data_IF_031962403481
#
_entry.id   IF_031962403481
#
_cell.length_a   1.000
_cell.length_b   1.000
_cell.length_c   1.000
_cell.angle_alpha   90.00
_cell.angle_beta   90.00
_cell.angle_gamma   90.00
#
_symmetry.space_group_name_H-M   'P 1'
#
loop_
_entity.id
_entity.type
_entity.pdbx_description
1 polymer ?
#
# COMPACT_ATOMS: atom_id res chain seq x y z
N UNK A 1 20.22 -17.01 -43.11
CA UNK A 1 18.77 -15.91 -42.74
C UNK A 1 18.24 -16.67 -41.83
N UNK A 2 17.23 -18.39 -41.74
CA UNK A 2 16.56 -18.83 -40.43
C UNK A 2 17.59 -18.57 -39.32
N UNK A 3 18.94 -19.07 -38.92
CA UNK A 3 19.98 -18.86 -37.94
C UNK A 3 20.00 -17.55 -37.33
N UNK A 4 20.18 -16.55 -37.75
CA UNK A 4 20.33 -15.07 -37.48
C UNK A 4 18.75 -14.88 -37.16
N UNK A 5 17.90 -15.26 -37.78
CA UNK A 5 16.60 -14.97 -37.42
C UNK A 5 16.36 -15.40 -36.06
N UNK A 6 16.72 -17.13 -35.78
CA UNK A 6 16.44 -17.41 -34.65
C UNK A 6 17.45 -17.32 -33.39
N UNK A 7 18.27 -16.62 -34.12
CA UNK A 7 19.14 -16.44 -33.11
C UNK A 7 18.48 -14.82 -32.05
N UNK A 8 18.43 -13.95 -33.15
CA UNK A 8 17.50 -12.77 -32.93
C UNK A 8 16.18 -12.66 -32.06
N UNK A 9 15.18 -13.64 -32.02
CA UNK A 9 14.23 -14.13 -31.33
C UNK A 9 14.75 -14.78 -30.12
N UNK A 10 15.99 -15.56 -29.89
CA UNK A 10 16.18 -15.77 -28.66
C UNK A 10 17.08 -14.71 -27.66
N UNK A 11 17.36 -14.24 -28.67
CA UNK A 11 18.17 -12.84 -27.96
C UNK A 11 16.93 -11.65 -27.58
N UNK A 12 15.83 -11.91 -28.44
CA UNK A 12 14.71 -11.02 -27.62
C UNK A 12 14.23 -11.51 -26.69
N UNK A 13 14.02 -12.73 -26.74
CA UNK A 13 13.19 -13.54 -25.65
C UNK A 13 14.05 -13.34 -24.09
N UNK A 14 15.29 -13.77 -24.09
CA UNK A 14 16.14 -13.82 -23.17
C UNK A 14 16.03 -12.25 -22.49
N UNK A 15 16.49 -11.14 -23.57
CA UNK A 15 15.95 -9.52 -23.20
C UNK A 15 15.10 -9.33 -22.18
N UNK A 16 13.35 -10.43 -22.35
CA UNK A 16 12.53 -9.61 -21.73
C UNK A 16 12.09 -10.62 -20.79
N UNK A 17 12.87 -11.37 -20.69
CA UNK A 17 12.83 -12.22 -19.43
C UNK A 17 13.53 -11.56 -18.54
N UNK A 18 14.40 -11.37 -18.71
CA UNK A 18 15.42 -10.65 -17.55
C UNK A 18 15.13 -8.95 -17.89
N UNK A 19 14.50 -8.58 -17.97
CA UNK A 19 13.45 -7.02 -17.74
C UNK A 19 12.62 -7.37 -17.16
N UNK A 20 11.26 -8.02 -17.19
CA UNK A 20 10.18 -9.10 -16.96
C UNK A 20 10.98 -9.42 -15.22
N UNK A 21 11.61 -10.45 -14.87
CA UNK A 21 12.38 -10.48 -13.70
C UNK A 21 12.74 -9.35 -12.71
N UNK A 22 13.90 -8.20 -13.50
CA UNK A 22 14.19 -6.72 -12.78
C UNK A 22 12.87 -5.93 -12.23
N UNK A 23 11.74 -6.20 -12.88
CA UNK A 23 10.52 -5.32 -12.95
C UNK A 23 9.51 -6.12 -12.07
N UNK A 24 9.48 -7.10 -11.60
CA UNK A 24 8.25 -7.72 -10.72
C UNK A 24 7.97 -7.14 -9.29
N UNK A 25 9.56 -6.66 -8.74
CA UNK A 25 9.70 -5.74 -7.73
C UNK A 25 8.99 -4.34 -7.67
N UNK A 26 9.35 -3.45 -8.93
CA UNK A 26 8.25 -2.08 -8.75
C UNK A 26 6.52 -2.80 -9.56
N UNK A 27 6.84 -3.91 -9.76
CA UNK A 27 5.11 -3.79 -9.81
C UNK A 27 4.57 -4.27 -8.31
N UNK A 28 5.28 -5.30 -7.64
CA UNK A 28 5.01 -5.36 -6.26
C UNK A 28 4.58 -4.26 -5.13
N UNK A 29 5.50 -3.39 -5.71
CA UNK A 29 4.89 -1.65 -4.65
C UNK A 29 3.87 -1.06 -5.20
N UNK A 30 3.49 -1.22 -6.52
CA UNK A 30 2.34 -0.57 -6.94
C UNK A 30 1.07 -1.25 -6.67
N UNK A 31 1.16 -2.39 -7.04
CA UNK A 31 -0.01 -3.56 -5.93
C UNK A 31 0.06 -3.10 -4.52
N UNK A 32 1.13 -3.25 -3.31
CA UNK A 32 0.98 -2.77 -2.56
C UNK A 32 0.57 -1.56 -1.93
N UNK A 33 1.07 -0.48 -2.78
CA UNK A 33 0.35 1.14 -2.64
C UNK A 33 -1.23 0.98 -3.23
N UNK A 34 -1.56 0.41 -4.11
CA UNK A 34 -3.10 0.41 -4.27
C UNK A 34 -4.01 -0.24 -3.27
N UNK A 35 -3.31 -1.45 -2.78
CA UNK A 35 -4.00 -2.17 -1.54
C UNK A 35 -4.02 -1.13 0.04
N UNK A 36 -2.58 -0.77 -0.06
CA UNK A 36 -2.97 0.45 0.93
C UNK A 36 -3.60 1.82 0.85
N UNK A 37 -3.52 2.31 -0.16
CA UNK A 37 -4.69 3.16 -0.43
C UNK A 37 -6.28 2.75 -0.41
N UNK A 38 -6.58 1.49 -0.71
CA UNK A 38 -7.54 0.78 -0.59
C UNK A 38 -8.04 0.29 0.53
N UNK A 39 -6.77 0.02 1.23
CA UNK A 39 -7.51 -0.57 2.81
C UNK A 39 -7.79 0.77 3.90
N UNK A 40 -7.04 1.95 3.67
CA UNK A 40 -7.03 3.21 4.29
C UNK A 40 -8.32 4.05 4.28
N UNK A 41 -8.78 4.12 2.90
CA UNK A 41 -10.43 4.32 2.29
C UNK A 41 -11.14 3.82 3.00
N UNK A 42 -11.08 2.24 2.87
CA UNK A 42 -12.14 1.22 3.93
C UNK A 42 -12.42 2.00 4.96
N UNK A 43 -11.10 1.87 5.89
CA UNK A 43 -10.49 1.90 7.08
C UNK A 43 -11.62 3.27 7.70
N UNK A 44 -11.32 4.71 7.04
CA UNK A 44 -11.60 5.72 6.85
C UNK A 44 -13.55 6.06 7.20
N UNK A 45 -13.94 5.02 6.14
CA UNK A 45 -15.59 5.06 5.80
C UNK A 45 -15.73 3.97 6.82
N UNK A 46 -14.99 3.15 7.13
CA UNK A 46 -16.02 2.32 8.23
C UNK A 46 -16.30 2.85 9.82
N UNK A 47 -14.69 3.58 9.97
CA UNK A 47 -14.58 4.11 11.21
C UNK A 47 -15.94 5.43 11.35
N UNK A 48 -15.83 6.20 10.27
CA UNK A 48 -17.45 7.04 10.30
C UNK A 48 -18.52 6.64 10.53
N UNK A 49 -18.78 5.26 9.58
CA UNK A 49 -19.93 4.53 10.03
C UNK A 49 -20.33 4.36 11.40
N UNK A 50 -19.48 4.20 12.14
CA UNK A 50 -19.34 3.79 13.36
C UNK A 50 -18.43 2.29 13.94
N UNK A 51 -18.59 1.81 12.74
CA UNK A 51 -18.20 0.22 12.58
C UNK A 51 -16.69 0.05 12.98
N UNK A 52 -16.61 0.15 14.00
CA UNK A 52 -15.15 -0.03 14.89
C UNK A 52 -14.27 -1.17 14.50
N UNK A 53 -14.92 -1.89 14.56
CA UNK A 53 -14.23 -3.87 14.36
C UNK A 53 -13.88 -3.78 12.83
N UNK A 54 -14.37 -3.39 11.82
CA UNK A 54 -14.39 -3.23 10.52
C UNK A 54 -12.94 -2.68 9.84
N UNK A 55 -13.25 -1.42 10.84
CA UNK A 55 -12.12 0.44 11.27
C UNK A 55 -10.63 -0.46 10.94
N UNK A 56 -11.04 -1.38 12.56
CA UNK A 56 -9.67 -1.72 12.84
C UNK A 56 -9.26 -2.92 11.83
N UNK A 57 -9.78 -3.98 11.52
CA UNK A 57 -9.27 -4.99 10.46
C UNK A 57 -8.36 -4.32 9.17
N UNK A 58 -9.31 -2.85 8.66
CA UNK A 58 -8.69 -2.45 7.54
C UNK A 58 -7.27 -1.74 7.88
N UNK A 59 -7.07 -0.89 9.01
CA UNK A 59 -5.92 -0.92 9.18
C UNK A 59 -4.96 -1.74 9.81
N UNK A 60 -5.47 -2.81 10.20
CA UNK A 60 -4.75 -4.41 10.61
C UNK A 60 -3.90 -4.55 9.37
N UNK A 61 -4.73 -4.62 8.32
CA UNK A 61 -4.29 -4.83 7.21
C UNK A 61 -3.51 -3.75 6.20
N UNK A 62 -3.40 -2.69 6.70
CA UNK A 62 -2.79 -1.04 5.52
C UNK A 62 -1.30 -1.26 6.19
N UNK A 63 -1.45 -1.58 7.97
CA UNK A 63 0.18 -1.83 8.84
C UNK A 63 0.86 -3.59 8.13
N UNK A 64 0.21 -4.54 7.90
CA UNK A 64 0.65 -5.76 7.02
C UNK A 64 0.94 -5.20 5.96
N UNK A 65 0.36 -4.61 5.03
CA UNK A 65 0.67 -4.64 3.61
C UNK A 65 1.71 -3.19 3.75
N UNK A 66 2.46 -2.47 4.80
CA UNK A 66 3.16 -1.22 4.84
C UNK A 66 4.56 -2.04 5.49
N UNK A 67 4.50 -3.11 6.43
CA UNK A 67 4.99 -4.20 7.04
C UNK A 67 6.44 -4.69 6.25
N UNK A 68 7.50 -4.86 6.55
CA UNK A 68 8.33 -5.83 5.76
C UNK A 68 8.14 -7.42 6.40
N UNK A 69 7.25 -7.31 7.07
CA UNK A 69 7.29 -8.51 7.81
C UNK A 69 5.45 -9.33 7.48
N UNK A 70 5.00 -8.19 7.03
CA UNK A 70 3.42 -8.34 6.44
C UNK A 70 3.11 -9.31 5.48
N UNK A 71 1.81 -9.09 4.54
CA UNK A 71 1.42 -9.71 3.89
C UNK A 71 2.63 -10.19 2.80
N UNK A 72 2.63 -11.51 2.86
CA UNK A 72 3.74 -12.73 1.97
C UNK A 72 3.13 -12.60 0.81
N UNK A 73 1.69 -12.02 0.02
CA UNK A 73 2.58 -12.15 -1.50
C UNK A 73 2.91 -10.68 -1.93
N UNK A 74 3.45 -9.88 -0.83
CA UNK A 74 4.44 -8.89 -1.05
C UNK A 74 5.35 -9.22 -0.74
N UNK A 75 6.00 -10.09 -0.46
CA UNK A 75 7.27 -10.83 0.19
C UNK A 75 7.54 -12.10 -1.43
N UNK A 76 6.66 -12.76 -1.73
CA UNK A 76 6.95 -13.52 -2.90
C UNK A 76 7.21 -12.85 -4.35
N UNK A 77 7.42 -13.86 -5.49
CA UNK A 77 7.38 -13.72 -6.81
C UNK A 77 5.84 -14.04 -7.00
N UNK A 78 5.06 -13.68 -7.19
CA UNK A 78 3.87 -13.21 -7.62
C UNK A 78 4.05 -14.19 -9.60
N UNK A 79 3.44 -14.61 -10.26
CA UNK A 79 3.33 -15.07 -11.53
C UNK A 79 2.27 -13.31 -12.41
N UNK A 80 2.80 -12.57 -12.91
CA UNK A 80 2.20 -12.01 -13.48
C UNK A 80 1.66 -12.43 -15.32
N UNK A 81 0.54 -11.66 -14.89
CA UNK A 81 0.02 -11.76 -16.46
C UNK A 81 0.49 -10.70 -17.71
N UNK A 82 1.06 -10.93 -18.92
CA UNK A 82 1.88 -10.82 -19.54
C UNK A 82 1.31 -9.73 -20.37
N UNK A 83 1.23 -8.51 -20.14
CA UNK A 83 1.15 -7.77 -21.40
C UNK A 83 2.18 -7.05 -21.97
N UNK A 84 2.74 -7.40 -23.10
CA UNK A 84 3.98 -7.25 -23.81
C UNK A 84 5.04 -6.21 -23.28
N UNK A 85 4.05 -4.86 -23.04
CA UNK A 85 4.48 -3.16 -23.00
C UNK A 85 4.30 -3.29 -21.48
N UNK A 86 4.02 -4.26 -20.53
CA UNK A 86 4.27 -4.48 -19.00
C UNK A 86 5.55 -3.84 -18.14
N UNK A 87 6.45 -4.81 -18.78
CA UNK A 87 7.95 -4.45 -18.53
C UNK A 87 8.20 -3.23 -18.53
N UNK A 88 8.47 -2.62 -20.02
CA UNK A 88 8.87 -0.91 -20.38
C UNK A 88 7.90 0.32 -19.72
N UNK A 89 6.79 -0.43 -19.29
CA UNK A 89 6.08 0.93 -18.34
C UNK A 89 6.42 0.81 -16.86
N UNK A 90 6.43 -0.31 -16.62
CA UNK A 90 7.12 -0.75 -15.09
C UNK A 90 8.82 0.09 -15.21
N UNK A 91 9.23 0.08 -16.06
CA UNK A 91 10.82 0.36 -16.36
C UNK A 91 11.04 2.01 -16.13
N UNK A 92 10.04 2.54 -16.77
CA UNK A 92 9.70 4.22 -16.86
C UNK A 92 9.16 4.69 -15.81
N UNK A 93 8.34 3.77 -14.75
CA UNK A 93 7.53 4.03 -13.57
C UNK A 93 8.93 3.44 -12.24
N UNK A 94 9.97 2.75 -12.57
CA UNK A 94 11.11 2.63 -11.74
C UNK A 94 11.78 3.71 -11.31
N UNK A 95 12.09 4.34 -12.75
CA UNK A 95 13.32 5.47 -13.11
C UNK A 95 12.27 6.63 -12.55
N UNK A 96 11.23 6.98 -12.35
CA UNK A 96 10.54 7.65 -11.29
C UNK A 96 10.47 7.66 -10.33
N UNK A 97 10.00 6.65 -9.70
CA UNK A 97 10.04 6.20 -8.14
C UNK A 97 11.40 6.06 -7.40
N UNK A 98 12.42 5.55 -8.27
CA UNK A 98 13.89 5.34 -7.47
C UNK A 98 14.45 6.73 -6.65
N UNK A 99 14.53 7.74 -7.42
CA UNK A 99 14.72 8.93 -6.91
C UNK A 99 13.84 9.69 -5.39
N UNK A 100 12.72 9.23 -5.66
CA UNK A 100 11.59 10.21 -4.85
C UNK A 100 12.15 9.56 -3.60
N UNK A 101 12.57 8.37 -2.93
CA UNK A 101 12.86 7.83 -1.58
C UNK A 101 14.12 7.31 -1.63
N UNK A 102 14.81 7.75 -1.60
CA UNK A 102 16.42 6.84 -1.82
C UNK A 102 16.48 6.27 -0.20
N UNK A 103 16.03 7.03 0.74
CA UNK A 103 16.56 6.59 2.25
C UNK A 103 15.61 5.76 3.00
N UNK A 104 14.43 5.13 1.59
CA UNK A 104 13.45 4.50 2.65
C UNK A 104 12.85 5.25 3.97
N UNK A 105 13.24 6.50 3.97
CA UNK A 105 12.81 8.22 4.94
C UNK A 105 10.87 7.85 4.80
N UNK A 106 10.16 7.94 3.25
CA UNK A 106 9.37 8.16 3.63
C UNK A 106 8.27 6.68 3.47
N UNK A 107 8.87 5.53 3.01
CA UNK A 107 8.33 4.27 3.17
C UNK A 107 7.92 4.16 5.16
N UNK A 108 8.92 4.34 5.78
CA UNK A 108 9.11 4.60 7.48
C UNK A 108 7.86 5.40 8.05
N UNK A 109 8.13 6.75 7.30
CA UNK A 109 7.18 7.72 8.40
C UNK A 109 5.97 7.12 7.45
N UNK A 110 5.22 6.25 6.71
CA UNK A 110 4.15 5.92 6.17
C UNK A 110 3.97 4.83 6.99
N UNK A 111 4.44 3.73 7.31
CA UNK A 111 4.19 2.31 8.12
C UNK A 111 4.45 3.21 9.67
N UNK A 112 5.21 4.50 10.00
CA UNK A 112 4.68 4.67 11.35
C UNK A 112 3.50 5.07 11.47
N UNK A 113 3.12 6.17 10.63
CA UNK A 113 1.39 6.82 10.49
C UNK A 113 -0.04 5.56 10.19
N UNK A 114 0.66 4.48 9.91
CA UNK A 114 -0.66 3.31 9.51
C UNK A 114 -0.33 2.63 10.95
N UNK A 115 0.77 2.39 11.70
CA UNK A 115 0.84 2.23 13.22
C UNK A 115 0.23 2.82 14.24
N UNK A 116 0.21 3.98 13.95
CA UNK A 116 -0.71 5.06 14.96
C UNK A 116 -2.07 5.51 14.80
N UNK A 117 -2.36 5.01 13.55
CA UNK A 117 -3.71 5.06 13.58
C UNK A 117 -4.53 3.48 13.80
N UNK A 118 -3.77 2.08 13.54
CA UNK A 118 -4.07 1.06 14.17
C UNK A 118 -4.01 1.31 15.49
N UNK A 119 -3.01 1.69 16.20
CA UNK A 119 -3.11 1.87 18.01
C UNK A 119 -4.06 2.89 18.49
N UNK A 120 -4.89 3.53 17.70
CA UNK A 120 -5.37 4.39 18.18
C UNK A 120 -7.36 3.37 18.09
N UNK A 121 -7.01 2.69 17.12
CA UNK A 121 -8.29 2.01 16.77
C UNK A 121 -8.35 0.93 17.94
N UNK A 122 -7.30 0.65 17.93
CA UNK A 122 -6.97 -0.97 19.26
C UNK A 122 -7.81 -0.01 20.50
N UNK A 123 -7.04 1.05 21.13
CA UNK A 123 -7.40 2.00 22.20
C UNK A 123 -9.12 1.87 22.21
N UNK A 124 -9.93 2.14 21.54
CA UNK A 124 -11.35 2.61 21.15
C UNK A 124 -11.93 1.13 21.40
N UNK A 125 -11.09 -0.05 21.29
CA UNK A 125 -12.07 -1.37 21.67
C UNK A 125 -11.02 -1.81 22.63
N UNK A 126 -10.74 -1.62 23.27
CA UNK A 126 -9.86 -1.61 24.97
C UNK A 126 -8.75 -2.73 24.37
N UNK A 127 -8.21 -2.90 23.27
CA UNK A 127 -7.25 -3.42 22.99
C UNK A 127 -5.63 -2.48 23.50
N UNK A 128 -6.06 -2.19 24.91
CA UNK A 128 -4.75 -1.07 24.91
C UNK A 128 -3.34 -1.71 25.19
N UNK A 129 -3.11 -2.80 25.51
CA UNK A 129 -1.53 -3.68 25.60
C UNK A 129 -1.11 -3.88 24.23
N UNK A 130 -1.69 -4.29 23.15
CA UNK A 130 -1.64 -3.99 22.07
C UNK A 130 -1.66 -2.54 21.35
N UNK A 131 -2.32 -1.64 21.61
CA UNK A 131 -2.51 -0.50 21.31
C UNK A 131 -1.21 0.15 21.66
N UNK A 132 -0.61 -0.03 22.51
CA UNK A 132 0.62 0.38 23.25
C UNK A 132 2.15 0.00 22.83
N UNK A 133 1.96 -1.35 22.45
CA UNK A 133 3.31 -1.99 21.40
C UNK A 133 3.28 -1.17 19.78
N UNK A 134 1.53 -1.28 19.38
CA UNK A 134 1.79 0.12 18.20
C UNK A 134 2.28 1.28 18.17
N UNK A 135 1.70 2.01 19.37
CA UNK A 135 2.39 3.46 19.78
C UNK A 135 3.90 3.69 20.06
N UNK A 136 4.12 2.53 20.55
CA UNK A 136 6.12 2.75 20.67
C UNK A 136 6.19 2.21 19.07
N UNK A 137 6.11 1.19 18.41
CA UNK A 137 6.77 1.39 16.90
C UNK A 137 6.36 2.39 16.28
N UNK A 138 4.93 2.87 16.29
CA UNK A 138 5.09 4.20 15.30
C UNK A 138 5.97 5.25 15.80
N UNK A 139 6.61 5.74 16.80
CA UNK A 139 7.25 6.48 17.77
C UNK A 139 8.91 6.28 17.07
N UNK A 140 9.18 5.06 17.06
CA UNK A 140 10.08 4.57 16.87
C UNK A 140 10.65 4.94 15.10
N UNK A 141 9.14 4.68 14.19
CA UNK A 141 9.43 4.65 12.72
C UNK A 141 9.37 6.32 12.48
N UNK A 142 8.21 7.00 13.17
CA UNK A 142 8.81 8.75 12.85
C UNK A 142 9.76 8.95 13.61
N UNK A 143 10.29 9.10 14.45
CA UNK A 143 11.91 9.16 15.22
C UNK A 143 11.22 10.22 15.96
N UNK A 144 10.26 10.16 16.60
CA UNK A 144 9.29 10.99 17.69
C UNK A 144 10.15 10.86 19.03
N UNK A 145 10.62 12.25 19.77
CA UNK A 145 10.87 12.17 20.81
C UNK A 145 10.24 11.50 22.22
N UNK A 146 8.67 11.74 22.32
CA UNK A 146 7.50 11.47 22.75
C UNK A 146 6.59 10.97 21.97
N UNK A 147 5.60 10.15 22.70
CA UNK A 147 4.58 9.58 22.26
C UNK A 147 3.24 10.91 22.16
N UNK A 148 3.32 11.58 23.20
CA UNK A 148 2.34 12.66 22.51
C UNK A 148 2.56 13.71 21.17
N UNK A 149 3.91 13.40 21.05
CA UNK A 149 4.22 13.85 19.58
C UNK A 149 3.43 13.06 18.43
N UNK A 150 3.42 11.42 18.82
CA UNK A 150 3.42 10.81 17.76
C UNK A 150 1.79 11.00 17.78
N UNK A 151 0.72 10.90 18.73
CA UNK A 151 -0.59 10.84 19.44
C UNK A 151 -0.93 12.19 17.94
N UNK A 152 -0.08 13.63 18.69
CA UNK A 152 -0.49 14.67 17.70
C UNK A 152 -1.13 14.51 16.18
N UNK A 153 0.49 14.01 15.40
CA UNK A 153 0.74 13.66 14.30
C UNK A 153 -0.67 12.75 13.43
N UNK A 154 -0.79 11.54 14.41
CA UNK A 154 -1.91 10.33 13.92
C UNK A 154 -3.20 11.43 14.03
N UNK A 155 -3.51 11.85 15.60
CA UNK A 155 -4.83 12.74 15.10
C UNK A 155 -5.28 13.73 14.27
N UNK A 156 -4.15 14.58 13.75
CA UNK A 156 -3.98 15.22 12.34
C UNK A 156 -4.57 14.99 11.58
N UNK A 157 -3.82 13.27 11.10
CA UNK A 157 -3.97 12.40 9.89
C UNK A 157 -5.26 12.21 9.58
N UNK A 158 -6.22 11.80 11.23
CA UNK A 158 -7.18 11.29 11.16
C UNK A 158 -8.50 12.44 10.98
N UNK A 159 -7.84 13.66 11.10
CA UNK A 159 -8.88 14.68 11.12
C UNK A 159 -8.66 15.03 9.32
N UNK A 160 -7.59 14.80 8.57
CA UNK A 160 -7.82 15.09 7.17
C UNK A 160 -8.71 13.68 6.59
N UNK A 161 -8.50 12.59 7.37
CA UNK A 161 -9.10 11.08 6.70
C UNK A 161 -10.81 11.76 6.81
N UNK A 162 -11.43 12.58 7.74
CA UNK A 162 -12.72 13.00 7.91
C UNK A 162 -13.01 14.07 7.00
N UNK A 163 -11.91 14.92 6.62
CA UNK A 163 -12.46 16.03 5.44
C UNK A 163 -13.68 15.71 4.37
N UNK A 164 -13.86 16.66 3.71
CA UNK A 164 -14.64 16.13 2.36
C UNK A 164 -13.78 16.03 1.55
N UNK A 165 -13.06 16.85 1.09
CA UNK A 165 -11.82 16.17 0.25
C UNK A 165 -11.63 14.69 0.17
N UNK A 166 -11.18 14.31 1.34
CA UNK A 166 -11.10 12.51 1.65
C UNK A 166 -12.75 11.99 1.04
N UNK A 167 -13.55 12.36 1.54
CA UNK A 167 -14.99 11.52 1.16
C UNK A 167 -15.02 11.49 -0.37
N UNK A 168 -14.67 12.34 -0.89
CA UNK A 168 -14.97 12.93 -2.59
C UNK A 168 -13.77 11.76 -3.05
N UNK A 169 -12.56 11.68 -2.51
CA UNK A 169 -11.58 10.97 -3.51
C UNK A 169 -11.92 9.63 -3.05
N UNK A 170 -12.66 9.16 -2.02
CA UNK A 170 -12.96 7.80 -1.98
C UNK A 170 -14.29 7.27 -2.39
N UNK A 171 -15.27 8.45 -2.70
CA UNK A 171 -16.73 8.01 -3.46
C UNK A 171 -15.41 7.97 -5.08
N UNK A 172 -14.39 8.26 -5.59
CA UNK A 172 -13.72 8.03 -6.74
C UNK A 172 -13.15 6.58 -7.21
N UNK A 173 -12.30 6.86 -5.79
CA UNK A 173 -11.74 5.68 -5.84
C UNK A 173 -12.15 3.99 -5.76
N UNK A 174 -13.09 3.98 -4.90
CA UNK A 174 -14.02 2.65 -4.66
C UNK A 174 -14.77 2.56 -5.39
N UNK A 175 -16.19 3.72 -5.45
CA UNK A 175 -17.29 3.21 -6.26
C UNK A 175 -17.49 3.01 -7.90
N UNK A 176 -16.23 3.96 -8.13
CA UNK A 176 -16.24 3.36 -9.92
C UNK A 176 -15.68 2.38 -10.25
N UNK A 177 -14.80 1.33 -9.00
CA UNK A 177 -14.57 0.52 -9.28
C UNK A 177 -15.26 -0.99 -9.07
N UNK A 178 -16.57 -1.05 -8.82
CA UNK A 178 -17.74 -2.03 -8.91
C UNK A 178 -17.96 -1.82 -10.09
N UNK A 179 -18.13 -2.57 -10.55
CA UNK A 179 -18.73 -3.58 -11.94
C UNK A 179 -20.48 -2.68 -11.58
N UNK A 180 -21.12 -2.31 -12.73
CA UNK A 180 -22.89 -2.04 -12.24
C UNK A 180 -23.17 -3.51 -11.90
N UNK A 181 -24.01 -3.70 -11.09
CA UNK A 181 -24.39 -4.94 -10.17
C UNK A 181 -25.71 -5.12 -11.61
N UNK A 182 -25.19 -6.81 -12.00
CA UNK A 182 -25.81 -7.11 -13.11
C UNK A 182 -27.22 -7.58 -12.48
N UNK A 183 -27.80 -6.23 -13.05
CA UNK A 183 -29.69 -6.44 -12.58
C UNK A 183 -30.06 -7.88 -12.74
N UNK A 184 -30.24 -8.52 -12.11
CA UNK A 184 -31.32 -9.74 -12.01
C UNK A 184 -32.57 -8.35 -12.82
N UNK A 185 -32.78 -8.96 -13.64
CA UNK A 185 -34.29 -9.27 -14.48
C UNK A 185 -34.32 -10.69 -15.07
#
# INVERSE_FOLDING_TARGET
MLLAFVLGVAIGAAGILFLDMRMRATYRRVLQSNCLVEQDLLAARTARQGDQLHSMVYRWNAVDASSEEGFRIFRADPEIDNGFFLPFMLLGLRYIIAPVDPSGRGARVSEGLERGKLARALERIGASTTAEEQWRRAQDLLRRRTLEEVHRVVDAVLEIENSDVAKQAEVVALDRQSPPASGRR
#
